data_IF_051615808217
#
_entry.id   IF_051615808217
#
_cell.length_a   1.000
_cell.length_b   1.000
_cell.length_c   1.000
_cell.angle_alpha   90.00
_cell.angle_beta   90.00
_cell.angle_gamma   90.00
#
_symmetry.space_group_name_H-M   'P 1'
#
loop_
_entity.id
_entity.type
_entity.pdbx_description
1 polymer ?
#
# COMPACT_ATOMS: atom_id res chain seq x y z
N UNK A 1 -43.04 18.31 -13.06
CA UNK A 1 -42.19 17.58 -12.73
C UNK A 1 -41.70 16.74 -13.63
N UNK A 2 -40.08 16.80 -13.26
CA UNK A 2 -38.81 16.28 -13.77
C UNK A 2 -37.51 16.80 -13.16
N UNK A 3 -37.30 16.05 -11.82
CA UNK A 3 -36.16 15.74 -10.69
C UNK A 3 -34.90 16.76 -11.60
N UNK A 4 -35.15 18.08 -11.23
CA UNK A 4 -33.68 18.69 -10.81
C UNK A 4 -32.89 17.83 -10.15
N UNK A 5 -31.75 17.41 -10.85
CA UNK A 5 -30.49 16.45 -10.13
C UNK A 5 -29.77 17.90 -9.46
N UNK A 6 -30.05 17.64 -8.34
CA UNK A 6 -28.92 18.25 -7.51
C UNK A 6 -27.81 17.73 -7.52
N UNK A 7 -26.83 18.12 -8.09
CA UNK A 7 -25.76 18.40 -8.35
C UNK A 7 -24.78 18.67 -7.13
N UNK A 8 -24.77 17.75 -5.79
CA UNK A 8 -24.04 18.36 -4.51
C UNK A 8 -22.86 18.23 -5.59
N UNK A 9 -22.17 19.39 -5.58
CA UNK A 9 -20.68 19.61 -5.56
C UNK A 9 -20.58 19.41 -3.84
N UNK A 10 -19.74 18.21 -3.62
CA UNK A 10 -18.98 18.20 -2.62
C UNK A 10 -17.67 18.72 -2.99
N UNK A 11 -17.53 20.13 -1.99
CA UNK A 11 -16.67 21.40 -1.90
C UNK A 11 -15.62 20.21 -1.44
N UNK A 12 -14.67 20.37 -2.07
CA UNK A 12 -13.28 19.86 -1.56
C UNK A 12 -12.70 21.35 -1.09
N UNK A 13 -13.31 21.08 -0.06
CA UNK A 13 -12.42 21.92 1.56
C UNK A 13 -11.24 22.10 0.72
N UNK A 14 -10.20 23.30 0.77
CA UNK A 14 -9.28 23.03 0.68
C UNK A 14 -8.17 22.32 2.11
N UNK A 15 -8.02 21.38 1.84
CA UNK A 15 -7.15 20.72 2.64
C UNK A 15 -6.08 21.75 3.46
N UNK A 16 -6.58 22.74 4.17
CA UNK A 16 -5.29 23.89 4.77
C UNK A 16 -5.16 23.13 6.05
N UNK A 17 -6.12 22.34 6.61
CA UNK A 17 -5.43 21.38 7.63
C UNK A 17 -3.87 20.96 8.45
N UNK A 18 -3.49 21.87 8.66
CA UNK A 18 -1.70 21.28 8.99
C UNK A 18 -2.13 19.84 9.85
N UNK A 19 -1.61 18.59 9.67
CA UNK A 19 -1.71 17.50 9.96
C UNK A 19 -1.07 17.78 11.12
N UNK A 20 -2.22 17.31 11.98
CA UNK A 20 -1.55 16.88 13.45
C UNK A 20 -0.98 15.71 13.51
N UNK A 21 0.24 16.52 14.39
CA UNK A 21 1.27 15.48 14.74
C UNK A 21 1.22 13.92 14.76
N UNK A 22 0.12 13.01 15.43
CA UNK A 22 -0.65 11.84 15.36
C UNK A 22 -0.73 11.64 13.88
N UNK A 23 -1.82 12.23 12.65
CA UNK A 23 -1.69 11.83 11.46
C UNK A 23 -0.10 11.74 10.47
N UNK A 24 0.70 12.34 10.76
CA UNK A 24 1.76 11.93 10.00
C UNK A 24 2.31 10.86 10.79
N UNK A 25 2.29 10.65 12.02
CA UNK A 25 2.95 9.52 13.06
C UNK A 25 2.14 8.42 12.19
N UNK A 26 0.91 8.28 12.22
CA UNK A 26 0.10 6.99 11.95
C UNK A 26 0.36 6.88 10.59
N UNK A 27 0.51 7.80 9.20
CA UNK A 27 1.04 7.08 8.22
C UNK A 27 2.25 7.05 7.89
N UNK A 28 3.21 7.55 8.70
CA UNK A 28 4.36 6.53 8.65
C UNK A 28 4.65 5.45 9.10
N UNK A 29 4.07 5.18 10.11
CA UNK A 29 3.90 3.72 10.50
C UNK A 29 3.21 2.36 9.61
N UNK A 30 2.46 3.28 9.03
CA UNK A 30 1.57 2.42 8.06
C UNK A 30 2.48 2.41 6.43
N UNK A 31 3.44 3.12 6.58
CA UNK A 31 4.07 3.02 5.43
C UNK A 31 5.47 2.19 5.47
N UNK A 32 5.97 1.95 6.44
CA UNK A 32 6.78 1.88 7.61
C UNK A 32 6.39 -0.07 7.33
N UNK A 33 5.07 -0.19 7.86
CA UNK A 33 4.66 -1.22 8.00
C UNK A 33 4.86 -2.37 6.69
N UNK A 34 4.03 -1.65 5.92
CA UNK A 34 3.94 -1.98 4.20
C UNK A 34 4.86 -2.45 3.86
N UNK A 35 6.45 -1.53 3.78
CA UNK A 35 8.00 -1.57 3.20
C UNK A 35 8.03 -2.77 3.75
N UNK A 36 8.04 -2.94 4.71
CA UNK A 36 8.64 -4.04 6.03
C UNK A 36 7.97 -5.42 5.05
N UNK A 37 6.41 -5.38 5.33
CA UNK A 37 5.57 -6.55 4.73
C UNK A 37 6.10 -7.21 2.94
N UNK A 38 6.47 -5.57 2.25
CA UNK A 38 6.62 -6.28 0.67
C UNK A 38 8.01 -6.64 0.69
N UNK A 39 8.77 -6.11 1.49
CA UNK A 39 10.30 -6.69 1.40
C UNK A 39 10.34 -8.33 2.11
N UNK A 40 9.84 -8.54 3.22
CA UNK A 40 9.35 -9.61 3.54
C UNK A 40 8.87 -10.73 2.72
N UNK A 41 7.85 -10.34 2.03
CA UNK A 41 7.44 -10.99 1.04
C UNK A 41 8.61 -11.69 -0.73
N UNK A 42 9.21 -10.42 -1.01
CA UNK A 42 10.24 -10.16 -1.90
C UNK A 42 11.47 -11.40 -1.44
N UNK A 43 11.37 -11.30 -0.69
CA UNK A 43 12.65 -12.10 0.59
C UNK A 43 12.14 -13.68 0.04
N UNK A 44 10.72 -13.73 0.90
CA UNK A 44 10.40 -15.50 0.39
C UNK A 44 10.17 -15.67 -1.06
N UNK A 45 10.05 -15.04 -1.24
CA UNK A 45 9.69 -15.32 -2.94
C UNK A 45 11.30 -15.54 -4.00
N UNK A 46 12.14 -14.91 -3.33
CA UNK A 46 13.71 -15.44 -3.91
C UNK A 46 13.79 -16.35 -3.40
N UNK A 47 13.73 -16.68 -2.10
CA UNK A 47 14.38 -18.08 -1.83
C UNK A 47 13.69 -19.19 -2.16
N UNK A 48 12.25 -19.27 -2.42
CA UNK A 48 11.32 -20.57 -2.85
C UNK A 48 11.94 -20.37 -4.29
N UNK A 49 12.42 -19.51 -5.10
CA UNK A 49 12.71 -19.46 -6.18
C UNK A 49 14.02 -20.55 -6.36
N UNK A 50 15.20 -19.75 -5.58
CA UNK A 50 16.51 -20.44 -5.36
C UNK A 50 16.48 -21.74 -5.06
N UNK A 51 15.99 -21.98 -4.04
CA UNK A 51 15.37 -23.34 -3.85
C UNK A 51 15.24 -24.60 -5.18
N UNK A 52 14.13 -24.01 -5.86
CA UNK A 52 13.47 -24.39 -7.02
C UNK A 52 14.40 -24.66 -7.97
N UNK A 53 15.21 -23.47 -8.60
CA UNK A 53 15.87 -23.35 -9.48
C UNK A 53 17.52 -24.32 -8.84
N UNK A 54 17.76 -24.77 -7.62
CA UNK A 54 19.22 -25.77 -6.92
C UNK A 54 18.26 -27.63 -7.33
N UNK A 55 16.80 -27.60 -6.81
CA UNK A 55 15.94 -29.00 -6.88
C UNK A 55 15.93 -29.24 -8.85
N UNK A 56 16.21 -28.29 -9.84
CA UNK A 56 16.07 -28.84 -10.95
C UNK A 56 17.55 -28.73 -11.40
N UNK A 57 18.41 -27.69 -10.94
CA UNK A 57 19.95 -28.38 -11.32
C UNK A 57 20.49 -29.63 -11.00
N UNK A 58 20.00 -30.20 -9.46
CA UNK A 58 20.29 -31.74 -9.20
C UNK A 58 19.55 -32.53 -9.52
N UNK A 59 18.48 -32.44 -10.22
CA UNK A 59 17.78 -33.53 -10.57
C UNK A 59 18.21 -33.84 -12.48
N UNK A 60 18.79 -32.75 -13.11
CA UNK A 60 19.38 -33.03 -14.13
C UNK A 60 20.23 -33.85 -14.63
#
# INVERSE_FOLDING_TARGET
MKDGHEVSFISLFPFEGHWTSQHELFYQNKVVHLSKTVTQKHLLIQIKWDEHCRLLIWKG
#
